data_IF_238743637613
#
_entry.id   IF_238743637613
#
_cell.length_a   1.000
_cell.length_b   1.000
_cell.length_c   1.000
_cell.angle_alpha   90.00
_cell.angle_beta   90.00
_cell.angle_gamma   90.00
#
_symmetry.space_group_name_H-M   'P 1'
#
loop_
_entity.id
_entity.type
_entity.pdbx_description
1 polymer ?
#
# COMPACT_ATOMS: atom_id res chain seq x y z
N UNK A 1 9.75 5.83 4.00
CA UNK A 1 8.73 5.21 5.22
C UNK A 1 7.27 5.39 4.73
N UNK A 2 6.28 5.31 5.48
CA UNK A 2 4.88 4.81 5.06
C UNK A 2 4.88 6.41 5.18
N UNK A 3 3.95 6.94 4.04
CA UNK A 3 3.12 8.02 4.36
C UNK A 3 1.67 8.23 4.87
N UNK A 4 1.35 7.03 4.75
CA UNK A 4 -0.24 7.24 5.32
C UNK A 4 -0.35 5.68 6.24
N UNK A 5 -1.02 6.14 7.29
CA UNK A 5 -1.72 4.56 8.02
C UNK A 5 -2.69 3.70 8.03
N UNK A 6 -2.96 2.65 8.64
CA UNK A 6 -3.85 2.22 8.35
C UNK A 6 -5.31 2.67 8.50
N UNK A 7 -5.90 2.41 7.82
CA UNK A 7 -7.89 3.26 8.19
C UNK A 7 -8.03 4.37 7.33
N UNK A 8 -6.89 5.05 7.09
CA UNK A 8 -6.75 6.49 6.57
C UNK A 8 -7.39 5.78 4.86
N UNK A 9 -8.31 6.67 4.71
CA UNK A 9 -9.32 7.15 3.14
C UNK A 9 -8.21 8.00 2.18
N UNK A 10 -8.08 7.66 0.91
CA UNK A 10 -6.73 7.81 0.08
C UNK A 10 -7.40 7.93 -0.93
N UNK A 11 -6.90 9.19 -1.94
CA UNK A 11 -7.39 9.23 -3.30
C UNK A 11 -6.50 8.13 -4.37
N UNK A 12 -7.23 8.17 -5.46
CA UNK A 12 -6.92 6.69 -6.20
C UNK A 12 -5.10 7.41 -6.64
N UNK A 13 -4.31 7.26 -6.71
CA UNK A 13 -2.83 7.92 -7.27
C UNK A 13 -2.16 7.96 -6.02
N UNK A 14 -2.09 8.07 -4.72
CA UNK A 14 -2.12 8.57 -4.12
C UNK A 14 -0.96 7.56 -3.36
N UNK A 15 0.37 8.21 -2.95
CA UNK A 15 1.58 7.33 -3.12
C UNK A 15 1.24 6.81 -1.05
N UNK A 16 1.47 5.86 -1.04
CA UNK A 16 1.09 4.96 -0.03
C UNK A 16 2.46 4.66 1.10
N UNK A 17 3.72 4.31 0.49
CA UNK A 17 5.08 4.14 0.88
C UNK A 17 6.45 4.39 0.00
N UNK A 18 7.01 5.30 0.50
CA UNK A 18 8.23 5.34 0.06
C UNK A 18 9.45 4.45 0.33
N UNK A 19 9.83 3.26 -0.30
CA UNK A 19 11.08 2.13 0.47
C UNK A 19 12.08 1.82 -0.76
N UNK A 20 12.91 1.20 -0.05
CA UNK A 20 13.73 0.66 -0.76
C UNK A 20 14.09 -0.90 -0.28
N UNK A 21 13.60 -1.48 -1.70
CA UNK A 21 13.21 -2.82 -1.28
C UNK A 21 11.68 -3.07 -0.75
N UNK A 22 11.35 -4.23 -1.14
CA UNK A 22 9.62 -4.58 -0.81
C UNK A 22 9.56 -4.97 0.84
N UNK A 23 9.70 -4.42 1.84
CA UNK A 23 9.26 -4.33 2.89
C UNK A 23 7.82 -4.47 3.10
N UNK A 24 6.95 -3.50 2.18
CA UNK A 24 5.92 -3.67 1.86
C UNK A 24 5.68 -4.53 0.81
N UNK A 25 4.73 -4.84 0.59
CA UNK A 25 3.96 -5.57 -0.66
C UNK A 25 2.98 -5.06 -0.98
N UNK A 26 2.58 -5.16 -2.89
CA UNK A 26 1.18 -4.45 -3.29
C UNK A 26 0.17 -5.58 -3.03
N UNK A 27 -0.87 -5.03 -2.17
CA UNK A 27 -2.13 -6.12 -2.12
C UNK A 27 -3.18 -5.58 -3.00
N UNK A 28 -4.03 -6.05 -2.29
CA UNK A 28 -5.77 -5.55 -3.02
C UNK A 28 -5.57 -4.17 -3.96
N UNK A 29 -5.51 -3.62 -5.06
CA UNK A 29 -5.93 -2.04 -5.75
C UNK A 29 -4.73 -1.54 -5.43
N UNK A 30 -3.17 -2.22 -5.03
CA UNK A 30 -2.40 -1.25 -4.98
C UNK A 30 -1.12 -1.48 -6.00
N UNK A 31 -0.47 -0.55 -6.54
CA UNK A 31 0.70 -0.75 -7.61
C UNK A 31 1.89 -0.73 -6.80
N UNK A 32 3.11 -0.83 -7.77
CA UNK A 32 4.36 -0.97 -7.07
C UNK A 32 5.21 -0.32 -8.54
N UNK A 33 5.82 0.90 -7.92
CA UNK A 33 6.66 1.43 -9.21
C UNK A 33 7.69 1.03 -9.16
N UNK A 34 8.65 1.45 -10.01
CA UNK A 34 9.92 1.02 -10.48
C UNK A 34 11.20 0.96 -9.10
N UNK A 35 10.82 1.90 -8.26
CA UNK A 35 11.67 2.28 -7.58
C UNK A 35 10.60 1.31 -6.01
N UNK A 36 10.49 0.87 -6.01
CA UNK A 36 9.23 -0.15 -4.88
C UNK A 36 8.21 0.66 -4.44
N UNK A 37 7.82 1.72 -4.75
CA UNK A 37 7.05 2.72 -4.38
C UNK A 37 5.75 2.29 -4.49
N UNK A 38 5.51 2.44 -3.51
CA UNK A 38 3.30 1.62 -3.64
C UNK A 38 2.32 2.71 -3.59
N UNK A 39 1.71 2.75 -4.69
CA UNK A 39 0.37 4.09 -4.72
C UNK A 39 -0.90 2.66 -5.16
N UNK A 40 -2.23 4.14 -4.20
CA UNK A 40 -3.33 3.47 -4.60
C UNK A 40 -3.68 3.27 -6.13
N UNK A 41 -3.89 2.22 -6.04
CA UNK A 41 -4.42 2.37 -8.03
C UNK A 41 -6.17 2.77 -7.53
N UNK A 42 -6.66 2.64 -7.08
CA UNK A 42 -8.24 3.54 -6.70
C UNK A 42 -8.29 4.19 -5.48
N UNK A 43 -9.07 4.82 -5.37
CA UNK A 43 -9.93 5.61 -3.95
C UNK A 43 -10.31 4.18 -2.99
N UNK A 44 -9.78 4.98 -1.74
CA UNK A 44 -10.32 3.54 -1.09
C UNK A 44 -9.64 3.83 0.42
N UNK A 45 -10.28 3.04 1.65
CA UNK A 45 -9.34 2.67 3.00
C UNK A 45 -7.97 1.66 2.56
N UNK A 46 -6.77 2.65 3.41
CA UNK A 46 -5.75 1.81 3.71
C UNK A 46 -5.86 0.24 4.69
N UNK A 47 -5.60 -0.53 4.16
CA UNK A 47 -5.64 -1.75 5.28
C UNK A 47 -4.30 -2.46 4.99
N UNK A 48 -3.96 -2.60 6.15
CA UNK A 48 -2.21 -3.30 6.44
C UNK A 48 -2.38 -4.81 6.55
N UNK A 49 -2.39 -5.89 5.91
CA UNK A 49 -2.53 -6.97 6.23
C UNK A 49 -1.02 -7.44 6.91
N UNK A 50 -0.35 -8.79 7.58
CA UNK A 50 0.44 -9.58 8.31
C UNK A 50 0.30 -10.36 7.87
N UNK A 51 1.00 -11.04 6.87
CA UNK A 51 0.85 -12.53 6.32
C UNK A 51 1.97 -13.44 7.12
N UNK A 52 2.69 -13.87 8.08
CA UNK A 52 3.32 -14.73 8.62
C UNK A 52 5.22 -14.53 7.46
N UNK A 53 5.25 -15.28 7.27
CA UNK A 53 6.72 -15.49 6.78
C UNK A 53 6.08 -14.86 5.24
N UNK A 54 5.49 -14.39 4.60
CA UNK A 54 5.67 -13.74 3.34
C UNK A 54 5.15 -12.29 3.75
N UNK A 55 5.32 -11.41 4.69
CA UNK A 55 5.54 -10.21 5.16
C UNK A 55 4.55 -9.30 5.17
N UNK A 56 4.81 -8.37 5.08
CA UNK A 56 3.70 -7.39 5.02
C UNK A 56 3.03 -6.97 3.82
N UNK A 57 0.95 -6.90 3.81
CA UNK A 57 1.22 -6.48 2.21
C UNK A 57 -0.31 -4.73 2.66
N UNK A 58 0.00 -4.11 1.78
CA UNK A 58 -0.59 -2.85 1.84
C UNK A 58 -1.83 -2.88 1.10
N UNK A 59 -3.24 -3.20 1.08
CA UNK A 59 -4.58 -2.95 0.43
C UNK A 59 -5.33 -1.84 0.26
N UNK A 60 -6.04 -1.60 -0.43
CA UNK A 60 -6.95 -0.22 -0.36
C UNK A 60 -8.13 -1.32 -0.92
N UNK A 61 -9.10 -0.82 0.42
CA UNK A 61 -10.56 -1.59 0.45
C UNK A 61 -11.23 -0.04 -0.49
N UNK A 62 -12.01 -0.69 -1.25
CA UNK A 62 -12.33 0.37 -2.49
C UNK A 62 -13.69 0.89 -1.85
N UNK A 63 -13.97 2.25 -1.89
CA UNK A 63 -15.33 2.63 -1.72
C UNK A 63 -16.75 2.24 -1.99
#
# INVERSE_FOLDING_TARGET
GMKVGSGQTVPAGSILIRQRGTRFKPGRNVGIGSDDTLFAKVSGVVTIEHRGGQGRFISILGA
#
